data_IF_370602366768
#
_entry.id   IF_370602366768
#
_cell.length_a   1.000
_cell.length_b   1.000
_cell.length_c   1.000
_cell.angle_alpha   90.00
_cell.angle_beta   90.00
_cell.angle_gamma   90.00
#
_symmetry.space_group_name_H-M   'P 1'
#
loop_
_entity.id
_entity.type
_entity.pdbx_description
1 polymer ?
#
# COMPACT_ATOMS: atom_id res chain seq x y z
N UNK A 1 -1.93 -24.57 5.56
CA UNK A 1 -1.57 -23.42 5.90
C UNK A 1 -0.73 -22.50 4.46
N UNK A 2 -1.13 -21.30 4.56
CA UNK A 2 0.00 -20.25 3.75
C UNK A 2 0.70 -20.06 4.30
N UNK A 3 1.93 -19.85 3.71
CA UNK A 3 2.96 -18.46 4.40
C UNK A 3 3.12 -18.08 3.15
N UNK A 4 3.61 -16.17 3.70
CA UNK A 4 4.02 -15.61 2.27
C UNK A 4 4.57 -14.30 2.78
N UNK A 5 5.03 -13.43 2.36
CA UNK A 5 5.40 -12.09 2.94
C UNK A 5 5.32 -11.04 2.29
N UNK A 6 4.54 -10.19 2.87
CA UNK A 6 3.76 -8.97 2.23
C UNK A 6 4.05 -7.79 2.69
N UNK A 7 4.70 -6.53 1.52
CA UNK A 7 5.47 -5.50 1.61
C UNK A 7 4.43 -4.30 1.68
N UNK A 8 4.32 -3.52 2.35
CA UNK A 8 3.81 -1.88 1.38
C UNK A 8 5.13 -1.39 0.43
N UNK A 9 4.28 -0.72 0.08
CA UNK A 9 5.19 0.40 -0.97
C UNK A 9 5.74 1.97 0.23
N UNK A 10 5.89 3.25 -0.58
CA UNK A 10 5.89 3.63 0.26
C UNK A 10 5.14 4.19 1.63
N UNK A 11 5.10 4.08 2.57
CA UNK A 11 3.83 4.18 3.58
C UNK A 11 4.13 5.55 4.27
N UNK A 12 2.74 6.31 3.37
CA UNK A 12 2.27 7.91 4.42
C UNK A 12 1.72 7.29 5.53
N UNK A 13 2.52 7.00 7.29
CA UNK A 13 2.01 6.81 8.01
C UNK A 13 2.11 8.01 9.55
N UNK A 14 1.34 8.25 10.19
CA UNK A 14 1.67 9.25 10.94
C UNK A 14 2.42 9.89 11.44
N UNK A 15 3.33 9.28 11.68
CA UNK A 15 4.84 9.49 11.94
C UNK A 15 6.06 10.00 10.85
N UNK A 16 5.18 9.18 9.51
CA UNK A 16 5.61 10.43 8.32
C UNK A 16 5.31 11.47 7.88
N UNK A 17 4.09 11.23 8.09
CA UNK A 17 3.15 12.66 7.64
C UNK A 17 4.05 14.01 9.09
N UNK A 18 4.06 13.46 10.02
CA UNK A 18 4.85 14.31 10.91
C UNK A 18 5.72 14.78 10.63
N UNK A 19 6.75 13.39 10.29
CA UNK A 19 8.51 14.24 9.81
C UNK A 19 8.40 15.42 8.68
N UNK A 20 7.35 15.47 7.41
CA UNK A 20 6.90 16.20 6.36
C UNK A 20 6.26 17.27 6.93
N UNK A 21 5.90 17.62 7.97
CA UNK A 21 5.04 18.63 9.04
C UNK A 21 3.56 19.07 7.89
N UNK A 22 3.07 17.40 7.29
CA UNK A 22 1.79 17.68 7.16
C UNK A 22 1.01 16.67 7.49
N UNK A 23 -0.43 16.70 6.82
CA UNK A 23 -1.20 16.05 7.34
C UNK A 23 -1.93 15.25 6.68
N UNK A 24 -3.09 14.28 7.02
CA UNK A 24 -4.09 13.41 5.70
C UNK A 24 -4.42 13.91 4.63
N UNK A 25 -4.81 15.06 5.26
CA UNK A 25 -5.39 16.47 4.41
C UNK A 25 -4.58 17.28 3.06
N UNK A 26 -3.65 17.07 3.89
CA UNK A 26 -2.67 18.02 2.56
C UNK A 26 -1.74 17.54 2.29
N UNK A 27 -1.01 15.79 2.73
CA UNK A 27 0.09 15.10 2.16
C UNK A 27 0.60 15.71 1.02
N UNK A 28 -0.07 16.00 -0.28
CA UNK A 28 0.40 16.63 -1.46
C UNK A 28 1.28 17.44 -1.16
N UNK A 29 1.44 18.57 -0.30
CA UNK A 29 2.56 19.36 0.15
C UNK A 29 3.81 19.09 0.26
N UNK A 30 3.92 17.98 0.76
CA UNK A 30 5.16 17.21 0.72
C UNK A 30 5.60 17.22 -0.37
N UNK A 31 5.47 16.77 -1.65
CA UNK A 31 5.68 16.85 -2.85
C UNK A 31 6.40 17.63 -3.49
N UNK A 32 6.72 18.91 -2.74
CA UNK A 32 7.81 20.19 -3.07
C UNK A 32 9.27 19.98 -2.19
N UNK A 33 9.24 18.59 -1.49
CA UNK A 33 10.15 18.52 -0.94
C UNK A 33 11.09 17.09 -1.15
N UNK A 34 9.88 16.16 -1.39
CA UNK A 34 10.17 15.01 -1.82
C UNK A 34 8.98 14.15 -2.82
N UNK A 35 9.19 15.04 -4.23
CA UNK A 35 8.78 14.27 -5.57
C UNK A 35 8.25 13.14 -5.48
N UNK A 36 8.80 11.91 -5.29
CA UNK A 36 8.51 10.50 -4.97
C UNK A 36 7.33 10.34 -3.78
N UNK A 37 7.37 10.97 -3.13
CA UNK A 37 6.06 10.95 -2.25
C UNK A 37 4.52 11.37 -2.97
N UNK A 38 4.96 11.63 -4.06
CA UNK A 38 3.20 11.24 -5.15
C UNK A 38 2.60 10.09 -4.91
N UNK A 39 3.89 9.17 -4.75
CA UNK A 39 3.16 7.70 -4.79
C UNK A 39 3.54 6.85 -3.48
N UNK A 40 3.52 7.60 -2.42
CA UNK A 40 3.15 6.99 -1.30
C UNK A 40 1.64 6.78 -0.74
N UNK A 41 1.36 5.58 -0.43
CA UNK A 41 0.53 4.81 0.17
C UNK A 41 -0.37 4.48 1.97
N UNK A 42 -1.26 4.40 2.31
CA UNK A 42 -1.78 4.33 3.18
C UNK A 42 -1.81 3.32 3.64
N UNK A 43 -1.61 3.48 5.57
CA UNK A 43 -2.03 2.09 6.01
C UNK A 43 -3.58 0.87 5.42
N UNK A 44 -4.19 1.98 5.24
CA UNK A 44 -5.10 1.36 4.95
C UNK A 44 -5.54 0.18 3.52
N UNK A 45 -3.99 0.82 2.74
CA UNK A 45 -4.37 0.43 0.96
C UNK A 45 -3.06 -1.54 1.16
N UNK A 46 -2.31 -1.43 2.21
CA UNK A 46 -1.53 -2.65 2.69
C UNK A 46 -2.26 -3.21 3.67
N UNK A 47 -3.47 -2.89 4.32
CA UNK A 47 -4.43 -4.02 4.91
C UNK A 47 -5.60 -4.37 3.64
N UNK A 48 -6.54 -3.21 2.79
CA UNK A 48 -6.50 -3.96 1.84
C UNK A 48 -5.92 -5.67 1.29
N UNK A 49 -5.31 -5.47 1.04
CA UNK A 49 -4.13 -6.30 0.19
C UNK A 49 -4.14 -7.93 1.13
N UNK A 50 -4.00 -7.81 2.79
CA UNK A 50 -4.31 -8.44 3.84
C UNK A 50 -5.76 -9.19 3.21
N UNK A 51 -6.55 -8.13 3.44
CA UNK A 51 -8.19 -8.84 2.91
C UNK A 51 -8.23 -9.64 2.22
N UNK A 52 -8.04 -9.21 0.84
CA UNK A 52 -7.70 -9.59 -0.84
C UNK A 52 -7.36 -10.97 -0.81
N UNK A 53 -6.00 -11.62 0.40
CA UNK A 53 -5.37 -12.84 0.56
C UNK A 53 -5.99 -13.55 1.30
N UNK A 54 -6.87 -13.09 2.22
CA UNK A 54 -7.12 -13.54 2.82
C UNK A 54 -8.73 -14.29 3.05
N UNK A 55 -9.36 -13.76 1.80
CA UNK A 55 -10.56 -13.95 0.89
C UNK A 55 -10.41 -14.53 0.10
N UNK A 56 -9.13 -15.06 -0.77
CA UNK A 56 -8.57 -15.32 -1.86
C UNK A 56 -9.13 -16.83 -1.99
N UNK A 57 -9.64 -17.70 -2.29
CA UNK A 57 -9.77 -18.86 -2.36
C UNK A 57 -8.59 -19.94 -3.15
N UNK A 58 -7.91 -19.44 -3.70
CA UNK A 58 -6.58 -19.70 -4.50
C UNK A 58 -5.22 -19.16 -3.81
N UNK A 59 -5.18 -18.51 -2.72
CA UNK A 59 -4.36 -18.06 -1.71
C UNK A 59 -3.39 -19.39 -1.56
N UNK A 60 -3.46 -20.44 -1.65
CA UNK A 60 -2.28 -21.39 -1.80
C UNK A 60 -1.43 -21.55 -2.59
N UNK A 61 -1.91 -20.83 -3.73
CA UNK A 61 -0.74 -20.78 -5.10
C UNK A 61 -0.10 -19.40 -4.88
N UNK A 62 -0.28 -18.74 -3.52
CA UNK A 62 0.55 -17.90 -2.96
C UNK A 62 1.62 -17.88 -2.34
N UNK A 63 1.54 -19.19 -1.65
CA UNK A 63 2.56 -19.85 -0.74
C UNK A 63 3.87 -19.45 -1.14
N UNK A 64 4.63 -19.24 -0.36
CA UNK A 64 5.91 -19.11 -0.54
C UNK A 64 6.98 -18.02 -1.39
N UNK A 65 5.68 -16.71 -2.05
CA UNK A 65 5.90 -15.84 -2.42
C UNK A 65 5.92 -14.44 -1.39
N UNK A 66 7.28 -13.73 -2.13
CA UNK A 66 6.50 -12.05 -2.31
C UNK A 66 5.83 -11.33 -2.43
N UNK A 67 5.43 -10.61 -2.53
CA UNK A 67 3.83 -9.86 -2.81
C UNK A 67 4.12 -8.77 -1.97
N UNK A 68 3.73 -7.36 -3.33
CA UNK A 68 3.72 -5.69 -2.70
C UNK A 68 2.07 -5.85 -2.51
N UNK A 69 1.85 -5.04 -1.98
CA UNK A 69 0.54 -4.14 -1.92
C UNK A 69 0.14 -3.38 -3.17
N UNK A 70 0.56 -2.69 -3.81
CA UNK A 70 0.40 -2.04 -5.27
C UNK A 70 0.26 -3.64 -6.39
N UNK A 71 0.93 -4.39 -5.99
CA UNK A 71 0.84 -5.75 -6.85
C UNK A 71 -0.41 -6.69 -6.86
N UNK A 72 -1.02 -6.36 -5.61
CA UNK A 72 -1.96 -6.93 -5.28
C UNK A 72 -3.24 -6.01 -5.48
N UNK A 73 -3.07 -4.91 -5.43
CA UNK A 73 -4.17 -3.95 -5.66
C UNK A 73 -4.30 -3.95 -7.47
N UNK A 74 -3.48 -4.20 -8.18
CA UNK A 74 -3.46 -4.30 -9.49
C UNK A 74 -4.62 -5.78 -9.79
N UNK A 75 -4.09 -6.85 -9.22
CA UNK A 75 -4.70 -8.43 -9.16
C UNK A 75 -5.76 -8.64 -8.77
N UNK A 76 -6.37 -7.63 -7.47
CA UNK A 76 -7.42 -7.97 -6.79
C UNK A 76 -8.53 -6.89 -7.01
N UNK A 77 -8.12 -6.25 -7.65
CA UNK A 77 -8.81 -4.54 -8.55
C UNK A 77 -9.26 -4.08 -6.77
N UNK A 78 -8.32 -3.42 -6.15
CA UNK A 78 -9.04 -2.20 -5.11
C UNK A 78 -7.87 -0.91 -5.34
N UNK A 79 -8.49 -0.11 -4.56
CA UNK A 79 -7.44 1.26 -4.69
C UNK A 79 -7.14 1.40 -3.28
N UNK A 80 -6.51 2.25 -3.02
CA UNK A 80 -6.19 3.33 -1.42
C UNK A 80 -7.28 4.08 -1.33
N UNK A 81 -7.76 4.86 -0.10
CA UNK A 81 -8.13 5.22 0.32
C UNK A 81 -8.88 6.61 -0.34
N UNK A 82 -7.67 7.80 -1.37
CA UNK A 82 -8.16 8.39 -1.99
C UNK A 82 -8.19 7.90 -3.56
N UNK A 83 -8.31 6.24 -4.06
CA UNK A 83 -9.25 5.86 -4.83
C UNK A 83 -7.87 5.74 -5.85
N UNK A 84 -6.33 6.08 -5.32
CA UNK A 84 -5.15 5.66 -6.46
C UNK A 84 -4.90 4.00 -6.68
N UNK A 85 -4.13 3.87 -7.16
CA UNK A 85 -3.37 2.43 -7.15
C UNK A 85 -1.79 2.71 -7.38
N UNK A 86 -1.54 2.94 -5.83
CA UNK A 86 0.56 3.14 -6.26
C UNK A 86 0.79 1.96 -6.49
N UNK A 87 2.05 2.40 -7.26
CA UNK A 87 3.07 1.28 -7.71
C UNK A 87 3.37 0.38 -7.18
N UNK A 88 3.89 -0.54 -7.34
CA UNK A 88 4.83 -1.86 -6.39
C UNK A 88 6.22 -1.66 -6.55
N UNK A 89 6.65 -1.55 -5.43
CA UNK A 89 8.15 -1.41 -5.63
C UNK A 89 8.53 -2.97 -5.06
#
# INVERSE_FOLDING_TARGET
>A
MTALSLTPGWLRSEKMLEGFGVTEANWHDAVERAPDFIHSETPFYIGRAVVALATDPKIMAKSGHALSAGGLAREYNFTDVDGRQPPAY
#
